data_IF_848220887593
#
_entry.id   IF_848220887593
#
_cell.length_a   1.000
_cell.length_b   1.000
_cell.length_c   1.000
_cell.angle_alpha   90.00
_cell.angle_beta   90.00
_cell.angle_gamma   90.00
#
_symmetry.space_group_name_H-M   'P 1'
#
loop_
_entity.id
_entity.type
_entity.pdbx_description
1 polymer ?
#
# COMPACT_ATOMS: atom_id res chain seq x y z
N UNK A 1 29.25 46.96 -20.20
CA UNK A 1 28.08 48.02 -20.65
C UNK A 1 27.27 47.40 -22.03
N UNK A 2 26.10 46.65 -21.63
CA UNK A 2 24.57 47.28 -21.46
C UNK A 2 24.13 46.22 -20.57
N UNK A 3 23.55 46.70 -18.92
CA UNK A 3 22.67 46.25 -18.41
C UNK A 3 21.04 46.45 -19.29
N UNK A 4 20.20 45.58 -18.93
CA UNK A 4 18.59 45.63 -19.20
C UNK A 4 17.91 45.18 -18.13
N UNK A 5 17.80 45.29 -16.92
CA UNK A 5 16.39 45.60 -16.37
C UNK A 5 14.97 45.15 -17.00
N UNK A 6 13.90 44.53 -16.10
CA UNK A 6 13.57 44.63 -14.84
C UNK A 6 12.11 43.93 -15.00
N UNK A 7 11.43 43.02 -14.27
CA UNK A 7 9.70 43.36 -13.29
C UNK A 7 9.08 42.61 -14.27
N UNK A 8 8.21 41.22 -14.08
CA UNK A 8 7.37 40.72 -12.56
C UNK A 8 7.31 39.53 -12.93
N UNK A 9 6.65 38.52 -12.11
CA UNK A 9 5.87 38.64 -10.92
C UNK A 9 6.26 37.55 -9.68
N UNK A 10 6.49 37.87 -8.68
CA UNK A 10 6.66 37.11 -7.34
C UNK A 10 5.52 37.74 -6.01
N UNK A 11 4.38 36.62 -6.11
CA UNK A 11 3.36 37.14 -4.84
C UNK A 11 2.69 35.75 -4.96
N UNK A 12 2.76 34.56 -4.36
CA UNK A 12 2.28 34.72 -2.95
C UNK A 12 2.58 33.47 -2.01
N UNK A 13 3.12 34.06 -0.93
CA UNK A 13 3.12 33.11 0.36
C UNK A 13 3.19 34.24 1.73
N UNK A 14 2.67 33.87 2.80
CA UNK A 14 2.17 33.61 3.87
C UNK A 14 0.80 34.77 4.42
N UNK A 15 0.04 34.19 5.16
CA UNK A 15 -0.66 34.15 5.92
C UNK A 15 -1.92 33.04 6.77
N UNK A 16 -1.62 32.39 8.04
CA UNK A 16 -1.50 32.54 9.35
C UNK A 16 -2.16 31.55 9.71
N UNK A 17 -1.09 31.35 11.22
CA UNK A 17 -0.71 30.06 12.34
C UNK A 17 -1.14 31.52 13.68
N UNK A 18 -2.28 31.06 14.17
CA UNK A 18 -2.41 31.15 15.45
C UNK A 18 -3.18 29.91 15.83
N UNK A 19 -2.89 29.32 16.78
CA UNK A 19 -2.46 29.33 18.02
C UNK A 19 -3.78 29.00 18.86
N UNK A 20 -3.74 27.53 19.27
CA UNK A 20 -4.69 27.52 20.69
C UNK A 20 -4.19 26.09 21.13
N UNK A 21 -3.37 25.98 22.04
CA UNK A 21 -3.16 24.97 22.75
C UNK A 21 -3.08 25.31 23.91
N UNK A 22 -4.39 25.04 24.60
CA UNK A 22 -3.75 25.30 26.57
C UNK A 22 -4.08 23.99 27.14
N UNK A 23 -3.23 24.04 27.79
CA UNK A 23 -2.60 22.32 28.77
C UNK A 23 -2.17 23.55 30.12
N UNK A 24 -2.75 22.54 31.21
CA UNK A 24 -2.45 22.96 32.80
C UNK A 24 -2.73 24.66 33.16
N UNK A 25 -2.66 24.53 34.43
CA UNK A 25 -1.85 23.59 35.90
C UNK A 25 -2.62 22.85 37.05
N UNK A 26 -2.63 21.86 37.56
CA UNK A 26 -2.60 21.43 39.04
C UNK A 26 -2.21 22.19 40.15
N UNK A 27 -2.16 22.50 41.13
CA UNK A 27 -1.21 22.64 42.38
C UNK A 27 -2.16 22.42 43.60
N UNK A 28 -1.57 21.89 44.44
CA UNK A 28 -1.48 21.11 45.74
C UNK A 28 -1.80 22.07 46.82
N UNK A 29 -2.80 21.36 48.27
CA UNK A 29 -1.79 21.22 49.25
C UNK A 29 -2.78 20.60 50.64
N UNK A 30 -2.41 19.75 51.50
CA UNK A 30 -2.91 18.78 51.99
C UNK A 30 -3.77 19.58 53.34
N UNK A 31 -4.27 18.68 54.14
CA UNK A 31 -4.34 18.44 55.61
C UNK A 31 -5.97 18.91 56.27
N UNK A 32 -6.58 17.08 56.83
CA UNK A 32 -7.63 17.52 57.83
C UNK A 32 -8.63 18.19 58.66
N UNK A 33 -9.70 17.81 58.71
CA UNK A 33 -10.62 16.99 59.59
C UNK A 33 -12.09 16.62 59.35
N UNK A 34 -12.31 15.54 59.71
CA UNK A 34 -13.21 15.34 60.19
C UNK A 34 -15.25 15.38 58.98
N UNK A 35 -15.23 14.14 58.97
CA UNK A 35 -16.52 13.63 59.17
C UNK A 35 -17.87 13.92 58.09
N UNK A 36 -18.32 13.54 57.09
CA UNK A 36 -19.54 12.37 57.17
C UNK A 36 -20.09 11.95 55.96
N UNK A 37 -20.56 10.91 55.81
CA UNK A 37 -20.99 9.53 55.11
C UNK A 37 -21.65 10.14 53.79
N UNK A 38 -21.57 10.20 52.29
CA UNK A 38 -22.13 8.97 51.49
C UNK A 38 -21.57 9.00 50.70
N UNK A 39 -22.29 7.77 49.93
CA UNK A 39 -22.43 7.48 48.58
C UNK A 39 -21.84 8.06 47.29
N UNK A 40 -20.70 7.37 46.01
CA UNK A 40 -21.27 6.90 45.04
C UNK A 40 -20.12 6.19 44.04
N UNK A 41 -20.06 5.10 43.51
CA UNK A 41 -19.46 4.54 42.10
C UNK A 41 -18.64 5.57 41.29
N UNK A 42 -17.52 4.83 40.96
CA UNK A 42 -17.08 3.92 39.23
C UNK A 42 -15.84 3.61 39.47
N UNK A 43 -15.71 2.35 38.78
CA UNK A 43 -14.52 1.62 38.07
C UNK A 43 -13.68 1.49 38.66
N UNK A 44 -13.02 0.11 38.68
CA UNK A 44 -11.72 -0.55 38.77
C UNK A 44 -11.32 -1.89 39.72
N UNK A 45 -12.21 -2.96 39.22
CA UNK A 45 -11.19 -4.10 38.88
C UNK A 45 -12.09 -5.70 38.77
N UNK A 46 -12.20 -5.61 37.48
CA UNK A 46 -12.46 -6.66 36.64
C UNK A 46 -11.33 -7.95 37.46
N UNK A 47 -10.53 -7.48 38.71
CA UNK A 47 -9.54 -9.04 39.08
C UNK A 47 -9.75 -9.42 40.33
N UNK A 48 -11.31 -8.79 40.72
CA UNK A 48 -11.55 -9.75 42.16
C UNK A 48 -12.95 -10.13 42.44
N UNK A 49 -13.47 -9.98 41.24
CA UNK A 49 -14.56 -11.07 40.90
C UNK A 49 -14.52 -12.42 41.21
N UNK A 50 -13.17 -12.54 41.23
CA UNK A 50 -12.80 -14.38 40.96
C UNK A 50 -12.46 -14.60 42.13
N UNK A 51 -12.63 -13.15 43.16
CA UNK A 51 -12.07 -14.11 44.84
C UNK A 51 -13.74 -14.03 45.69
N UNK A 52 -14.16 -14.15 44.79
CA UNK A 52 -15.94 -14.33 46.13
C UNK A 52 -16.93 -15.43 45.41
N UNK A 53 -16.00 -16.21 45.32
CA UNK A 53 -16.69 -18.06 45.29
C UNK A 53 -16.81 -17.68 46.47
N UNK A 54 -17.86 -17.85 47.97
CA UNK A 54 -18.28 -18.25 48.48
C UNK A 54 -17.53 -17.84 50.17
N UNK A 55 -17.40 -16.37 50.30
CA UNK A 55 -16.87 -15.40 51.35
C UNK A 55 -18.32 -14.28 52.05
N UNK A 56 -19.46 -14.27 52.01
CA UNK A 56 -20.43 -13.68 52.74
C UNK A 56 -20.38 -14.22 54.13
N UNK A 57 -20.74 -15.86 53.87
CA UNK A 57 -21.14 -16.23 55.12
C UNK A 57 -20.17 -16.67 56.39
N UNK A 58 -18.59 -16.19 55.79
CA UNK A 58 -17.41 -16.53 56.98
C UNK A 58 -17.41 -15.98 58.38
N UNK A 59 -18.23 -14.60 58.24
CA UNK A 59 -18.25 -13.60 59.32
C UNK A 59 -19.33 -13.99 60.39
N UNK A 60 -20.17 -14.32 59.47
CA UNK A 60 -22.18 -14.53 60.59
C UNK A 60 -22.54 -15.78 60.47
N UNK A 61 -22.35 -16.52 59.68
CA UNK A 61 -22.80 -18.13 59.23
C UNK A 61 -24.02 -17.87 58.00
N UNK A 62 -23.40 -18.62 57.48
CA UNK A 62 -24.93 -18.70 56.21
C UNK A 62 -26.38 -18.69 57.18
N UNK A 63 -27.43 -18.37 56.39
CA UNK A 63 -28.50 -18.87 56.98
C UNK A 63 -29.06 -20.83 56.68
N UNK A 64 -29.59 -21.32 57.66
CA UNK A 64 -30.10 -22.74 57.29
C UNK A 64 -30.98 -22.63 56.13
N UNK A 65 -30.58 -23.79 54.78
CA UNK A 65 -32.07 -23.60 53.75
C UNK A 65 -31.23 -23.01 52.67
N UNK A 66 -30.15 -22.25 52.95
CA UNK A 66 -29.11 -21.25 51.59
C UNK A 66 -28.99 -22.49 50.52
N UNK A 67 -29.28 -23.12 49.32
CA UNK A 67 -28.90 -23.45 48.19
C UNK A 67 -27.88 -22.27 47.22
N UNK A 68 -26.47 -22.39 47.50
CA UNK A 68 -25.91 -21.74 46.08
C UNK A 68 -25.93 -22.28 44.84
N UNK A 69 -26.84 -23.45 44.65
CA UNK A 69 -27.12 -24.28 43.18
C UNK A 69 -28.41 -23.87 42.76
N UNK A 70 -29.34 -23.13 43.33
CA UNK A 70 -30.20 -22.37 42.81
C UNK A 70 -30.17 -21.06 42.43
N UNK A 71 -29.54 -20.24 41.71
CA UNK A 71 -29.00 -19.43 41.48
C UNK A 71 -29.02 -18.24 39.92
N UNK A 72 -29.84 -17.26 39.63
CA UNK A 72 -30.39 -17.09 38.06
C UNK A 72 -29.39 -15.40 38.29
N UNK A 73 -28.99 -14.81 37.49
CA UNK A 73 -28.33 -13.86 36.90
C UNK A 73 -29.44 -12.57 36.44
N UNK A 74 -29.32 -11.44 37.53
CA UNK A 74 -30.56 -10.54 37.42
C UNK A 74 -29.52 -8.88 36.59
N UNK A 75 -29.87 -9.13 35.37
CA UNK A 75 -28.77 -8.30 34.34
C UNK A 75 -29.13 -6.94 34.67
N UNK A 76 -30.12 -6.47 34.83
CA UNK A 76 -30.66 -4.96 35.10
C UNK A 76 -29.85 -4.28 36.34
N UNK A 77 -29.72 -4.95 37.17
CA UNK A 77 -28.58 -4.56 38.73
C UNK A 77 -27.53 -5.49 38.34
N UNK A 78 -27.21 -6.17 37.70
CA UNK A 78 -26.06 -7.25 37.77
C UNK A 78 -25.62 -7.32 39.13
N UNK A 79 -26.53 -8.01 39.94
CA UNK A 79 -26.95 -8.74 40.79
C UNK A 79 -27.07 -10.70 40.59
N UNK A 80 -26.78 -11.75 42.19
CA UNK A 80 -27.15 -12.66 41.91
C UNK A 80 -28.31 -12.99 42.34
N UNK A 81 -29.47 -13.68 42.00
CA UNK A 81 -30.77 -13.89 42.59
C UNK A 81 -30.31 -15.38 43.02
N UNK A 82 -30.99 -15.60 44.20
CA UNK A 82 -31.11 -17.19 44.80
C UNK A 82 -32.74 -17.44 45.10
N UNK A 83 -32.95 -18.54 44.79
CA UNK A 83 -34.07 -19.17 44.72
C UNK A 83 -34.47 -19.55 46.18
N UNK A 84 -33.85 -18.92 47.66
CA UNK A 84 -34.11 -19.93 48.81
C UNK A 84 -35.50 -19.23 49.72
N UNK A 85 -35.67 -20.37 50.30
CA UNK A 85 -37.07 -19.72 50.92
C UNK A 85 -37.37 -18.71 51.99
N UNK A 86 -36.04 -17.73 52.08
CA UNK A 86 -36.23 -16.53 52.47
C UNK A 86 -37.08 -15.76 51.63
N UNK A 87 -37.06 -15.70 50.65
CA UNK A 87 -38.25 -14.87 49.52
C UNK A 87 -39.43 -15.04 49.13
N UNK A 88 -39.80 -15.94 50.21
CA UNK A 88 -41.49 -16.43 50.32
C UNK A 88 -41.80 -15.31 51.47
N UNK A 89 -41.53 -14.79 52.22
CA UNK A 89 -41.51 -13.41 53.01
C UNK A 89 -41.32 -12.34 52.41
N UNK A 90 -42.19 -11.52 51.79
CA UNK A 90 -42.46 -10.64 50.90
C UNK A 90 -41.72 -9.48 51.34
N UNK A 91 -40.38 -9.58 50.99
CA UNK A 91 -39.02 -8.33 51.62
C UNK A 91 -38.58 -7.77 50.53
N UNK A 92 -38.35 -6.66 50.27
CA UNK A 92 -37.86 -5.70 48.96
C UNK A 92 -36.58 -6.47 48.08
N UNK A 93 -35.46 -7.54 48.79
CA UNK A 93 -34.26 -7.90 48.40
C UNK A 93 -34.00 -9.02 47.86
N UNK A 94 -35.65 -9.02 47.06
CA UNK A 94 -36.05 -10.29 46.62
C UNK A 94 -36.18 -10.15 44.87
N UNK A 95 -36.04 -10.94 43.84
CA UNK A 95 -36.16 -11.23 42.39
C UNK A 95 -37.51 -10.98 42.46
N UNK A 96 -37.50 -9.52 41.28
CA UNK A 96 -39.19 -9.30 40.85
C UNK A 96 -40.09 -10.72 40.30
N UNK A 97 -39.45 -11.95 40.03
CA UNK A 97 -39.45 -12.79 38.85
C UNK A 97 -39.71 -14.21 39.83
N UNK A 98 -39.64 -14.28 41.42
CA UNK A 98 -39.14 -14.92 41.92
C UNK A 98 -40.26 -16.07 42.33
N UNK A 99 -41.68 -15.81 42.43
CA UNK A 99 -42.55 -16.18 42.53
C UNK A 99 -43.32 -16.82 41.52
N UNK A 100 -42.99 -16.13 40.34
CA UNK A 100 -43.42 -16.76 38.77
C UNK A 100 -42.35 -18.09 38.20
N UNK A 101 -40.94 -17.71 38.98
CA UNK A 101 -40.03 -19.01 38.58
C UNK A 101 -39.93 -20.04 39.32
N UNK A 102 -39.74 -19.89 40.56
CA UNK A 102 -39.48 -20.96 41.44
C UNK A 102 -40.49 -21.35 42.09
N UNK A 103 -42.29 -21.30 42.15
CA UNK A 103 -43.01 -21.19 43.06
C UNK A 103 -44.16 -21.75 41.64
N UNK A 104 -43.98 -21.92 40.12
CA UNK A 104 -45.07 -21.74 39.77
C UNK A 104 -44.08 -22.90 38.90
N UNK A 105 -44.77 -24.59 39.18
CA UNK A 105 -44.46 -25.50 38.53
C UNK A 105 -44.76 -25.41 37.14
N UNK A 106 -44.19 -24.59 36.09
CA UNK A 106 -44.14 -24.97 34.24
C UNK A 106 -42.87 -26.05 34.19
N UNK A 107 -43.33 -27.28 33.90
CA UNK A 107 -42.41 -28.08 33.22
C UNK A 107 -41.94 -27.01 31.83
N UNK A 108 -40.64 -26.33 31.98
CA UNK A 108 -40.08 -25.63 30.53
C UNK A 108 -39.63 -26.48 30.18
N UNK A 109 -40.08 -26.58 28.52
CA UNK A 109 -39.80 -27.82 27.54
C UNK A 109 -38.23 -27.74 28.03
N UNK A 110 -37.23 -28.54 27.45
CA UNK A 110 -35.76 -28.57 27.39
C UNK A 110 -35.15 -27.47 26.66
N UNK A 111 -34.60 -27.17 27.16
CA UNK A 111 -33.62 -25.80 26.98
C UNK A 111 -33.21 -26.36 25.72
N UNK A 112 -33.50 -26.28 24.19
CA UNK A 112 -32.63 -27.30 23.45
C UNK A 112 -32.35 -26.32 22.28
N UNK A 113 -31.95 -24.64 22.78
CA UNK A 113 -31.09 -23.94 22.21
C UNK A 113 -29.85 -23.51 23.16
N UNK A 114 -28.39 -23.52 22.85
CA UNK A 114 -27.45 -23.25 23.33
C UNK A 114 -27.58 -21.57 24.09
N UNK A 115 -27.49 -21.09 25.46
CA UNK A 115 -27.56 -19.83 25.83
C UNK A 115 -26.46 -18.75 25.71
N UNK A 116 -25.85 -19.55 24.81
CA UNK A 116 -24.46 -18.28 24.06
C UNK A 116 -24.51 -18.76 22.91
N UNK A 117 -25.25 -17.22 22.21
CA UNK A 117 -25.24 -17.44 20.67
C UNK A 117 -23.59 -18.09 20.30
N UNK A 118 -23.71 -19.24 19.19
CA UNK A 118 -22.14 -19.73 18.83
C UNK A 118 -21.98 -18.51 17.81
N UNK A 119 -20.76 -17.81 17.80
CA UNK A 119 -19.72 -17.06 17.20
C UNK A 119 -18.77 -16.74 17.70
N UNK A 120 -18.39 -15.39 16.99
CA UNK A 120 -16.82 -14.52 17.49
C UNK A 120 -17.28 -13.39 17.75
N UNK A 121 -16.70 -12.81 18.71
CA UNK A 121 -16.66 -10.85 18.56
C UNK A 121 -15.64 -10.61 18.16
N UNK A 122 -15.71 -9.65 17.41
CA UNK A 122 -15.03 -8.63 16.72
C UNK A 122 -15.50 -7.16 16.83
N UNK A 123 -14.33 -6.06 17.25
CA UNK A 123 -14.40 -4.38 17.20
C UNK A 123 -15.71 -4.23 17.57
N UNK A 124 -16.20 -5.01 18.87
CA UNK A 124 -17.56 -4.92 19.27
C UNK A 124 -18.74 -5.33 18.50
N UNK A 125 -18.42 -5.87 17.54
CA UNK A 125 -19.58 -6.67 16.92
C UNK A 125 -19.62 -8.22 16.81
N UNK A 126 -21.06 -9.20 17.17
CA UNK A 126 -20.94 -10.05 17.04
C UNK A 126 -21.27 -11.01 15.80
N UNK A 127 -20.29 -12.16 15.38
CA UNK A 127 -20.37 -12.95 13.93
C UNK A 127 -21.09 -14.35 14.31
N UNK A 128 -21.65 -15.07 13.61
CA UNK A 128 -22.27 -16.09 13.89
C UNK A 128 -21.21 -16.98 13.49
N UNK A 129 -21.23 -18.45 14.22
CA UNK A 129 -20.12 -19.24 13.91
C UNK A 129 -20.03 -19.91 11.65
N UNK A 130 -18.69 -20.03 11.75
CA UNK A 130 -18.42 -20.02 10.06
C UNK A 130 -18.26 -18.69 9.14
N UNK A 131 -18.76 -17.42 10.06
CA UNK A 131 -18.74 -16.13 9.57
C UNK A 131 -17.14 -16.01 8.60
N UNK A 132 -17.14 -15.44 7.87
CA UNK A 132 -16.21 -14.97 7.49
C UNK A 132 -15.47 -13.96 7.02
N UNK A 133 -15.15 -13.37 7.35
CA UNK A 133 -13.68 -11.60 7.39
C UNK A 133 -12.53 -11.52 6.62
N UNK A 134 -12.72 -10.55 6.52
CA UNK A 134 -11.65 -10.03 5.41
C UNK A 134 -10.35 -9.47 6.86
N UNK A 135 -9.30 -9.44 6.92
CA UNK A 135 -8.64 -8.77 7.64
C UNK A 135 -6.90 -8.31 6.82
N UNK A 136 -7.10 -7.47 6.50
CA UNK A 136 -5.86 -7.20 5.70
C UNK A 136 -6.02 -8.03 4.12
N UNK A 137 -5.20 -8.53 4.27
CA UNK A 137 -4.80 -9.92 2.95
C UNK A 137 -5.03 -10.78 3.86
N UNK A 138 -5.57 -11.01 5.16
CA UNK A 138 -5.72 -12.70 5.82
C UNK A 138 -7.35 -12.70 5.49
N UNK A 139 -7.69 -14.11 5.08
CA UNK A 139 -9.09 -14.91 5.58
C UNK A 139 -9.52 -14.99 6.98
N UNK A 140 -10.02 -14.53 7.42
CA UNK A 140 -10.57 -15.66 9.13
C UNK A 140 -11.86 -15.64 9.11
N UNK A 141 -11.52 -16.73 9.87
CA UNK A 141 -12.87 -17.71 9.75
C UNK A 141 -13.28 -18.05 10.90
N UNK A 142 -14.39 -17.72 11.62
CA UNK A 142 -15.20 -17.57 13.19
C UNK A 142 -15.41 -19.32 13.13
N UNK A 143 -14.30 -20.24 14.03
CA UNK A 143 -14.88 -21.29 14.43
C UNK A 143 -14.43 -21.11 15.81
N UNK A 144 -15.44 -22.06 16.74
CA UNK A 144 -15.23 -22.40 18.12
C UNK A 144 -15.56 -21.33 19.31
N UNK A 145 -15.91 -19.99 18.70
CA UNK A 145 -15.29 -18.80 19.38
C UNK A 145 -14.37 -18.57 19.22
N UNK A 146 -13.54 -18.77 18.12
CA UNK A 146 -11.79 -18.25 18.10
C UNK A 146 -11.75 -17.95 16.74
N UNK A 147 -11.40 -16.95 16.23
CA UNK A 147 -11.05 -16.55 15.15
C UNK A 147 -9.64 -17.35 14.30
N UNK A 148 -9.96 -18.22 13.21
CA UNK A 148 -9.00 -18.99 12.55
C UNK A 148 -8.45 -17.91 11.42
N UNK A 149 -7.96 -17.54 11.27
CA UNK A 149 -6.98 -16.65 10.07
C UNK A 149 -5.93 -17.76 9.09
N UNK A 150 -6.07 -17.01 7.82
CA UNK A 150 -4.78 -17.30 7.38
C UNK A 150 -3.70 -16.58 7.40
N UNK A 151 -2.25 -16.72 7.71
CA UNK A 151 -1.01 -16.21 8.14
C UNK A 151 -0.15 -15.90 6.61
N UNK A 152 -0.96 -15.31 5.92
CA UNK A 152 -0.02 -14.56 4.82
C UNK A 152 0.65 -13.33 5.12
N UNK A 153 1.82 -13.12 4.93
CA UNK A 153 2.88 -11.73 5.10
C UNK A 153 2.02 -10.94 3.74
N UNK A 154 1.55 -10.05 4.52
CA UNK A 154 0.61 -8.45 3.61
C UNK A 154 1.52 -7.78 3.31
N UNK A 155 1.17 -6.91 2.37
CA UNK A 155 1.89 -6.14 1.68
C UNK A 155 1.84 -4.80 2.21
N UNK A 156 1.12 -4.50 3.40
CA UNK A 156 0.43 -3.22 3.72
C UNK A 156 0.76 -3.74 5.10
N UNK A 157 2.01 -3.25 5.97
CA UNK A 157 2.38 -3.27 7.17
C UNK A 157 2.42 -2.12 8.26
N UNK A 158 1.49 -1.93 9.15
CA UNK A 158 1.59 -0.81 9.69
C UNK A 158 2.57 -0.65 10.72
N UNK A 159 3.43 -1.77 11.11
CA UNK A 159 4.37 -1.96 11.90
C UNK A 159 5.35 -1.57 11.31
N UNK A 160 5.67 -1.78 10.02
CA UNK A 160 7.03 -1.60 9.46
C UNK A 160 6.76 -0.02 8.99
N UNK A 161 5.68 0.19 8.39
CA UNK A 161 5.39 2.14 8.09
C UNK A 161 5.93 2.80 9.60
N UNK A 162 4.89 2.93 10.79
CA UNK A 162 5.37 2.75 11.74
C UNK A 162 7.00 3.05 12.46
N UNK A 163 7.39 2.05 11.93
CA UNK A 163 9.54 1.66 12.06
C UNK A 163 10.10 2.75 11.43
N UNK A 164 9.77 2.99 10.16
CA UNK A 164 10.47 3.72 9.14
C UNK A 164 10.00 4.97 9.75
N UNK A 165 9.18 5.32 10.23
CA UNK A 165 8.76 6.77 10.12
C UNK A 165 8.94 7.44 11.82
N UNK A 166 9.64 6.39 12.43
CA UNK A 166 10.13 6.64 13.93
C UNK A 166 11.44 6.35 13.88
N UNK A 167 12.05 5.78 13.10
CA UNK A 167 13.56 5.67 12.92
C UNK A 167 13.91 7.19 11.67
N UNK A 168 15.54 7.84 12.43
CA UNK A 168 16.03 8.13 11.16
C UNK A 168 16.78 8.45 10.39
N UNK A 169 15.75 7.52 9.13
CA UNK A 169 16.47 7.01 8.00
C UNK A 169 16.01 8.01 7.05
N UNK A 170 15.98 9.31 6.76
CA UNK A 170 15.68 10.52 5.85
C UNK A 170 14.78 10.21 4.52
N UNK A 171 13.66 9.43 5.09
CA UNK A 171 12.75 9.25 3.97
C UNK A 171 11.49 8.43 5.24
N UNK A 172 10.14 8.95 4.56
CA UNK A 172 9.23 8.78 5.51
C UNK A 172 7.95 7.57 4.79
N UNK A 173 7.38 7.42 5.10
CA UNK A 173 6.27 5.52 5.03
C UNK A 173 4.99 6.03 5.14
N UNK A 174 3.80 6.01 4.50
CA UNK A 174 2.73 5.87 3.73
C UNK A 174 1.65 4.72 3.76
N UNK A 175 0.72 4.38 3.89
CA UNK A 175 -0.21 3.30 3.38
C UNK A 175 -0.72 3.51 2.55
N UNK A 176 -0.74 3.12 1.35
CA UNK A 176 -1.45 3.36 0.11
C UNK A 176 -2.60 2.22 0.04
N UNK A 177 -4.12 2.86 0.30
CA UNK A 177 -4.85 2.01 -0.28
C UNK A 177 -5.19 0.61 -1.75
N UNK A 178 -4.81 1.30 -2.63
CA UNK A 178 -4.04 0.42 -3.99
C UNK A 178 -3.47 -0.55 -3.46
N UNK A 179 -3.04 -1.11 -2.60
CA UNK A 179 -1.74 -2.24 -1.80
C UNK A 179 -2.27 -2.98 -0.51
N UNK A 180 -3.64 -2.19 0.02
CA UNK A 180 -4.67 -3.09 1.08
C UNK A 180 -5.17 -4.39 0.70
N UNK A 181 -5.16 -5.35 0.97
CA UNK A 181 -5.47 -6.71 0.76
C UNK A 181 -4.54 -7.70 -0.29
N UNK A 182 -3.39 -7.09 -0.56
CA UNK A 182 -2.08 -7.69 -0.83
C UNK A 182 -1.63 -8.74 0.03
N UNK A 183 -0.99 -9.96 -0.79
CA UNK A 183 -0.09 -10.22 0.15
C UNK A 183 1.31 -9.81 -0.39
N UNK A 184 2.29 -10.05 0.16
CA UNK A 184 3.92 -9.48 -0.27
C UNK A 184 4.10 -10.23 -1.51
N UNK A 185 3.77 -11.43 -1.67
CA UNK A 185 3.95 -11.78 -2.68
C UNK A 185 3.27 -11.60 -4.20
N UNK A 186 1.82 -11.56 -3.73
CA UNK A 186 1.10 -10.79 -4.73
C UNK A 186 1.24 -9.01 -5.12
N UNK A 187 2.00 -8.40 -4.28
CA UNK A 187 3.01 -7.37 -4.35
C UNK A 187 3.93 -7.47 -5.33
N UNK A 188 5.13 -8.43 -4.69
CA UNK A 188 6.14 -8.47 -6.52
C UNK A 188 5.89 -9.15 -7.27
N UNK A 189 4.88 -9.71 -7.34
CA UNK A 189 4.33 -10.31 -8.54
C UNK A 189 3.78 -9.40 -9.71
N UNK A 190 2.74 -8.33 -8.81
CA UNK A 190 1.80 -7.58 -9.85
C UNK A 190 2.30 -5.95 -10.34
N UNK A 191 3.02 -5.88 -9.19
CA UNK A 191 4.00 -4.58 -9.17
C UNK A 191 5.52 -4.24 -9.59
N UNK A 192 6.28 -5.06 -9.93
CA UNK A 192 7.53 -5.24 -9.99
C UNK A 192 8.04 -5.54 -11.52
N UNK A 193 7.29 -5.68 -12.75
CA UNK A 193 7.68 -5.42 -13.78
C UNK A 193 8.22 -6.71 -14.49
N UNK A 194 8.69 -7.93 -13.69
CA UNK A 194 10.05 -8.62 -13.74
C UNK A 194 9.94 -10.70 -14.34
N UNK A 195 8.96 -10.80 -13.03
CA UNK A 195 7.95 -12.28 -13.48
C UNK A 195 6.14 -11.95 -12.92
N UNK A 196 5.81 -12.96 -13.78
CA UNK A 196 5.09 -12.66 -14.31
C UNK A 196 4.06 -11.19 -13.53
N UNK A 197 3.86 -9.76 -14.21
CA UNK A 197 2.39 -8.73 -13.70
C UNK A 197 2.20 -9.14 -15.28
N UNK A 198 1.22 -8.26 -14.80
CA UNK A 198 0.07 -7.42 -15.57
C UNK A 198 0.86 -6.76 -17.13
N UNK A 199 0.59 -7.06 -18.42
CA UNK A 199 1.03 -6.51 -19.21
C UNK A 199 1.49 -4.75 -19.43
N UNK A 200 0.54 -4.58 -18.96
CA UNK A 200 0.54 -2.66 -18.73
C UNK A 200 1.85 -2.42 -17.92
N UNK A 201 1.59 -2.55 -17.06
CA UNK A 201 3.02 -2.67 -16.14
C UNK A 201 4.60 -2.65 -16.38
N UNK A 202 4.99 -3.62 -17.36
CA UNK A 202 6.24 -4.05 -18.05
C UNK A 202 6.76 -3.39 -18.98
N UNK A 203 5.59 -2.10 -19.76
CA UNK A 203 6.56 -1.84 -20.87
C UNK A 203 6.32 -0.31 -20.59
N UNK A 204 6.10 0.67 -19.50
CA UNK A 204 6.12 1.56 -19.28
C UNK A 204 7.30 2.15 -19.19
N UNK A 205 8.16 1.78 -18.91
CA UNK A 205 9.47 2.84 -18.48
C UNK A 205 10.33 2.53 -20.15
N UNK A 206 10.36 1.55 -20.83
CA UNK A 206 11.08 1.75 -21.75
C UNK A 206 10.41 2.42 -23.12
N UNK A 207 9.34 2.37 -23.06
CA UNK A 207 8.17 3.43 -24.09
C UNK A 207 8.96 4.75 -24.19
N UNK A 208 8.19 4.87 -22.34
CA UNK A 208 8.63 6.54 -21.62
C UNK A 208 9.70 6.87 -21.62
N UNK A 209 11.18 6.37 -21.36
CA UNK A 209 12.09 6.42 -22.18
C UNK A 209 12.43 7.07 -23.49
N UNK A 210 12.20 5.72 -24.14
CA UNK A 210 11.83 5.70 -25.91
C UNK A 210 11.31 7.45 -25.95
N UNK A 211 10.04 7.69 -25.82
CA UNK A 211 9.05 9.02 -26.39
C UNK A 211 10.38 10.54 -26.00
N UNK A 212 10.69 10.17 -24.78
CA UNK A 212 11.19 11.22 -23.75
C UNK A 212 12.60 11.77 -24.75
N UNK A 213 13.01 10.66 -25.38
CA UNK A 213 14.66 10.69 -25.93
C UNK A 213 14.13 11.21 -26.96
N UNK A 214 13.25 10.64 -28.12
CA UNK A 214 12.81 10.94 -29.27
C UNK A 214 12.24 12.32 -29.46
N UNK A 215 11.61 13.07 -28.50
CA UNK A 215 11.14 14.59 -28.11
C UNK A 215 12.55 15.31 -27.99
N UNK A 216 13.45 14.98 -27.18
CA UNK A 216 14.55 15.71 -27.03
C UNK A 216 15.61 15.58 -28.01
N UNK A 217 15.76 14.35 -29.04
CA UNK A 217 16.98 14.35 -29.53
C UNK A 217 16.63 14.80 -30.94
N UNK A 218 14.72 14.77 -31.14
CA UNK A 218 14.10 15.59 -32.78
C UNK A 218 14.01 17.32 -32.06
N UNK A 219 14.65 17.66 -30.97
CA UNK A 219 14.63 19.27 -30.71
C UNK A 219 12.99 19.53 -30.41
N UNK A 220 12.05 18.90 -30.22
CA UNK A 220 10.32 18.70 -29.75
C UNK A 220 9.98 18.89 -31.15
N UNK A 221 10.17 18.22 -32.60
CA UNK A 221 9.54 18.15 -33.71
C UNK A 221 8.19 16.93 -33.06
N UNK A 222 9.17 15.59 -32.50
CA UNK A 222 7.79 14.58 -31.96
C UNK A 222 8.21 14.23 -30.76
N UNK A 223 6.64 14.54 -30.04
CA UNK A 223 6.30 14.82 -28.66
C UNK A 223 5.32 13.64 -28.42
N UNK A 224 5.28 12.87 -29.52
CA UNK A 224 3.93 11.90 -28.76
C UNK A 224 4.70 10.80 -27.93
N UNK A 225 3.43 10.68 -27.15
CA UNK A 225 3.89 9.29 -26.26
C UNK A 225 3.45 7.92 -27.29
N UNK A 226 4.14 7.00 -26.92
CA UNK A 226 4.31 5.74 -27.56
C UNK A 226 3.12 4.83 -26.78
N UNK A 227 2.80 3.99 -27.47
CA UNK A 227 1.42 3.20 -27.30
C UNK A 227 1.89 1.36 -26.84
N UNK A 228 1.53 1.85 -24.90
CA UNK A 228 1.72 0.13 -24.50
C UNK A 228 0.90 -1.00 -25.54
N UNK A 229 -0.41 -0.43 -25.59
CA UNK A 229 -1.36 -1.59 -26.06
C UNK A 229 -0.72 -1.98 -27.49
N UNK A 230 0.13 -1.31 -28.22
CA UNK A 230 0.71 -1.94 -29.47
C UNK A 230 2.20 -2.91 -29.05
N UNK A 231 2.64 -2.10 -28.35
CA UNK A 231 3.84 -2.90 -28.14
C UNK A 231 3.07 -4.53 -27.48
N UNK A 232 2.13 -4.80 -26.66
CA UNK A 232 1.41 -5.67 -25.71
C UNK A 232 1.30 -6.66 -26.66
N UNK A 233 0.17 -5.73 -27.72
CA UNK A 233 -0.48 -6.94 -28.44
C UNK A 233 0.36 -7.81 -30.05
N UNK A 234 1.53 -6.56 -30.02
CA UNK A 234 2.06 -6.56 -31.32
C UNK A 234 3.23 -7.65 -30.85
N UNK A 235 4.19 -7.59 -29.93
CA UNK A 235 4.96 -8.52 -29.75
C UNK A 235 4.82 -9.83 -29.27
N UNK A 236 3.75 -10.42 -29.42
CA UNK A 236 2.96 -11.23 -28.91
C UNK A 236 3.33 -12.82 -30.40
N UNK A 237 3.98 -12.96 -30.67
CA UNK A 237 3.48 -14.25 -32.36
C UNK A 237 4.35 -15.36 -32.27
N UNK A 238 5.55 -15.29 -31.11
CA UNK A 238 6.38 -16.69 -31.34
C UNK A 238 5.95 -16.88 -30.13
N UNK A 239 6.49 -18.05 -29.62
CA UNK A 239 6.52 -19.08 -28.23
C UNK A 239 7.41 -18.56 -26.88
N UNK A 240 7.72 -17.06 -26.94
CA UNK A 240 8.58 -16.47 -26.24
C UNK A 240 8.11 -14.61 -26.70
N UNK A 241 6.75 -14.47 -26.53
CA UNK A 241 6.51 -12.97 -26.52
C UNK A 241 6.53 -12.12 -25.36
N UNK A 242 6.56 -10.64 -25.06
CA UNK A 242 6.75 -10.31 -24.24
C UNK A 242 5.44 -10.60 -22.88
N UNK A 243 4.58 -11.56 -23.45
CA UNK A 243 3.70 -11.91 -22.42
C UNK A 243 4.79 -12.13 -21.07
N UNK A 244 6.02 -12.39 -20.77
CA UNK A 244 7.04 -12.25 -20.20
C UNK A 244 7.77 -11.33 -19.38
N UNK A 245 7.02 -9.74 -19.87
CA UNK A 245 7.86 -8.83 -19.34
C UNK A 245 9.46 -8.36 -19.65
N UNK A 246 10.06 -9.22 -21.14
CA UNK A 246 11.45 -8.75 -21.18
C UNK A 246 11.72 -7.44 -21.21
N UNK A 247 11.91 -6.95 -20.74
CA UNK A 247 12.93 -5.27 -21.08
C UNK A 247 13.52 -5.71 -22.64
N UNK A 248 14.65 -6.42 -22.89
CA UNK A 248 15.21 -6.45 -23.89
C UNK A 248 14.59 -6.73 -25.22
N UNK A 249 13.34 -7.63 -25.22
CA UNK A 249 12.35 -7.91 -25.99
C UNK A 249 11.73 -6.54 -26.72
N UNK A 250 11.05 -5.47 -25.55
CA UNK A 250 10.48 -4.42 -25.75
C UNK A 250 11.48 -3.66 -26.65
N UNK A 251 12.74 -3.43 -25.98
CA UNK A 251 14.08 -2.36 -27.01
C UNK A 251 14.43 -3.19 -28.55
N UNK A 252 14.24 -4.28 -28.61
CA UNK A 252 14.63 -4.95 -29.36
C UNK A 252 13.05 -4.91 -30.69
N UNK A 253 12.05 -4.75 -29.97
CA UNK A 253 11.07 -4.55 -30.70
C UNK A 253 10.76 -2.82 -31.21
N UNK A 254 10.80 -1.85 -30.48
CA UNK A 254 10.66 -0.99 -30.66
C UNK A 254 12.44 -0.32 -31.59
N UNK A 255 13.06 -0.76 -31.61
CA UNK A 255 14.28 -1.16 -32.70
C UNK A 255 13.87 -1.93 -33.98
N UNK A 256 13.39 -2.65 -34.03
CA UNK A 256 13.12 -3.69 -35.61
C UNK A 256 11.59 -3.56 -36.02
N UNK A 257 10.98 -2.86 -35.32
CA UNK A 257 9.07 -3.14 -35.77
C UNK A 257 8.56 -1.74 -35.04
N UNK A 258 9.29 -0.98 -34.14
CA UNK A 258 8.85 0.50 -33.76
C UNK A 258 7.27 0.18 -33.17
N UNK A 259 7.04 1.45 -32.93
CA UNK A 259 5.84 1.34 -32.06
C UNK A 259 5.03 2.66 -32.91
N UNK A 260 3.59 3.34 -32.49
CA UNK A 260 2.78 4.37 -32.90
C UNK A 260 2.57 4.31 -31.68
N UNK A 261 1.98 6.23 -31.96
CA UNK A 261 1.26 6.80 -30.64
C UNK A 261 0.22 6.10 -29.86
N UNK A 262 0.03 6.64 -28.54
CA UNK A 262 -0.98 6.47 -27.65
C UNK A 262 -2.37 6.96 -28.25
N UNK A 263 -1.94 8.03 -28.77
CA UNK A 263 -3.70 8.45 -29.67
C UNK A 263 -3.82 7.46 -30.70
N UNK A 264 -3.09 6.90 -31.60
CA UNK A 264 -3.33 5.88 -32.84
C UNK A 264 -4.00 4.74 -32.06
N UNK A 265 -2.91 3.80 -30.98
CA UNK A 265 -3.85 2.67 -30.79
C UNK A 265 -3.87 2.97 -29.23
N UNK A 266 -5.00 3.33 -28.35
CA UNK A 266 -4.90 3.76 -27.15
C UNK A 266 -5.20 2.39 -26.55
N UNK A 267 -5.00 2.83 -24.91
CA UNK A 267 -5.03 1.20 -23.73
C UNK A 267 -6.87 0.85 -24.11
N UNK A 268 -7.38 0.09 -24.37
CA UNK A 268 -8.81 -0.48 -24.41
C UNK A 268 -8.74 -1.43 -22.63
N UNK A 269 -10.03 -0.89 -21.83
CA UNK A 269 -10.48 -1.01 -20.59
C UNK A 269 -10.82 -2.57 -20.75
N UNK A 270 -11.46 -3.26 -22.01
CA UNK A 270 -12.01 -4.16 -22.46
C UNK A 270 -10.86 -5.70 -22.84
N UNK A 271 -10.38 -6.32 -22.29
CA UNK A 271 -9.84 -7.15 -22.58
C UNK A 271 -10.39 -8.29 -23.62
N UNK A 272 -11.36 -8.35 -23.92
CA UNK A 272 -12.10 -9.25 -24.75
C UNK A 272 -12.27 -8.87 -26.24
N UNK A 273 -11.57 -7.40 -26.78
CA UNK A 273 -11.53 -6.78 -27.36
C UNK A 273 -10.64 -7.35 -28.42
N UNK A 274 -10.62 -8.46 -28.88
CA UNK A 274 -9.71 -9.08 -29.91
C UNK A 274 -8.17 -9.09 -29.75
N UNK A 275 -7.66 -9.95 -28.81
CA UNK A 275 -5.94 -10.36 -28.81
C UNK A 275 -4.86 -10.32 -29.81
N UNK A 276 -5.62 -10.00 -31.27
CA UNK A 276 -4.64 -9.56 -32.50
C UNK A 276 -4.23 -8.26 -32.00
N UNK A 277 -2.74 -8.35 -32.74
CA UNK A 277 -2.26 -7.10 -33.03
C UNK A 277 -2.96 -6.60 -34.45
N UNK A 278 -3.47 -5.29 -33.75
CA UNK A 278 -4.27 -4.25 -34.97
C UNK A 278 -3.27 -3.22 -35.64
N UNK A 279 -1.88 -3.16 -35.04
CA UNK A 279 -0.77 -2.54 -35.45
C UNK A 279 0.24 -2.94 -35.94
N UNK A 280 0.79 -3.96 -37.50
CA UNK A 280 1.82 -4.36 -38.02
C UNK A 280 2.66 -3.04 -38.52
N UNK A 281 3.68 -3.19 -38.65
CA UNK A 281 4.71 -2.23 -39.85
C UNK A 281 5.77 -3.17 -40.56
N UNK A 282 5.92 -2.52 -41.98
CA UNK A 282 6.69 -2.81 -42.72
C UNK A 282 7.82 -1.51 -43.27
N UNK A 283 9.27 -2.38 -43.49
CA UNK A 283 10.21 -1.46 -43.72
C UNK A 283 9.94 -1.13 -45.27
N UNK A 284 10.89 -0.13 -45.17
CA UNK A 284 11.00 0.78 -46.85
C UNK A 284 12.30 0.09 -47.91
N UNK A 285 12.82 -0.58 -46.79
CA UNK A 285 14.50 -1.29 -46.96
C UNK A 285 15.34 -0.57 -46.76
N UNK A 286 15.14 0.84 -46.54
CA UNK A 286 16.60 1.61 -45.89
C UNK A 286 16.15 1.71 -44.31
N UNK A 287 15.44 0.93 -43.68
CA UNK A 287 15.11 0.99 -42.35
C UNK A 287 14.49 1.96 -41.59
N UNK A 288 13.74 2.41 -42.47
CA UNK A 288 12.37 3.37 -41.77
C UNK A 288 11.55 2.46 -41.86
N UNK A 289 10.63 2.31 -41.11
CA UNK A 289 9.05 1.80 -40.90
C UNK A 289 7.83 2.57 -41.35
N UNK A 290 7.05 2.20 -41.98
CA UNK A 290 5.59 2.46 -41.98
C UNK A 290 4.43 1.53 -41.85
N UNK A 291 3.21 2.04 -40.98
CA UNK A 291 2.05 1.64 -40.22
C UNK A 291 1.57 0.93 -42.01
N UNK A 292 1.15 -0.85 -41.81
CA UNK A 292 0.76 -1.32 -42.55
C UNK A 292 -1.35 -1.10 -43.01
N UNK A 293 -1.51 0.08 -41.83
CA UNK A 293 -2.79 -0.21 -41.55
C UNK A 293 -2.96 1.38 -40.66
N UNK A 294 -4.29 2.16 -41.32
CA UNK A 294 -4.84 3.20 -40.47
C UNK A 294 -4.47 2.87 -38.85
N UNK A 295 -4.93 3.75 -38.29
CA UNK A 295 -4.69 3.73 -36.34
C UNK A 295 -6.14 2.67 -36.18
N UNK A 296 -6.39 2.17 -35.17
CA UNK A 296 -7.51 1.44 -34.20
C UNK A 296 -8.10 2.34 -33.67
N UNK A 297 -7.40 4.05 -33.25
CA UNK A 297 -8.47 5.35 -33.06
C UNK A 297 -8.54 5.75 -34.17
N UNK A 298 -9.96 5.50 -35.08
CA UNK A 298 -10.01 6.58 -35.96
C UNK A 298 -10.23 8.36 -35.55
N UNK A 299 -9.78 8.67 -34.70
CA UNK A 299 -9.66 10.12 -34.59
C UNK A 299 -8.89 10.16 -34.87
N UNK A 300 -7.30 9.21 -35.03
CA UNK A 300 -6.10 9.55 -34.85
C UNK A 300 -5.75 9.85 -36.45
N UNK A 301 -5.14 10.85 -36.94
CA UNK A 301 -4.93 10.22 -38.51
C UNK A 301 -3.52 9.63 -39.03
N UNK A 302 -2.61 10.51 -37.74
CA UNK A 302 -1.31 10.05 -37.54
C UNK A 302 -0.85 8.39 -37.02
N UNK A 303 -0.38 7.42 -37.76
CA UNK A 303 -0.15 6.60 -37.97
C UNK A 303 1.88 6.33 -38.01
N UNK A 304 2.16 6.96 -37.59
CA UNK A 304 3.39 7.31 -37.82
C UNK A 304 3.82 6.48 -36.91
N UNK A 305 5.34 5.41 -37.44
CA UNK A 305 5.94 4.74 -36.48
C UNK A 305 7.58 5.28 -36.32
N UNK A 306 7.36 4.97 -34.55
CA UNK A 306 8.59 5.50 -33.84
C UNK A 306 9.43 4.40 -33.33
N UNK A 307 10.77 4.80 -33.82
CA UNK A 307 11.90 3.44 -33.68
C UNK A 307 12.77 4.39 -32.74
N UNK A 308 13.73 3.07 -32.54
CA UNK A 308 15.16 3.81 -31.67
C UNK A 308 16.28 2.58 -32.28
N UNK A 309 17.46 3.30 -31.79
CA UNK A 309 18.86 3.24 -32.27
C UNK A 309 18.57 1.21 -31.54
N UNK A 310 19.94 0.17 -31.52
CA UNK A 310 19.90 -0.55 -30.46
C UNK A 310 20.41 -0.24 -29.44
N UNK A 311 19.23 -0.54 -28.33
CA UNK A 311 19.63 -0.60 -26.96
C UNK A 311 21.50 -0.35 -26.72
N UNK A 312 21.68 0.26 -25.50
CA UNK A 312 23.06 -0.31 -25.19
C UNK A 312 23.18 0.11 -23.81
N UNK A 313 24.20 -0.35 -22.87
CA UNK A 313 24.30 -0.53 -21.32
C UNK A 313 25.11 1.05 -21.15
N UNK A 314 24.37 2.13 -20.50
CA UNK A 314 25.85 2.84 -19.78
C UNK A 314 26.33 2.33 -18.91
N UNK A 315 27.55 3.29 -18.47
CA UNK A 315 28.37 2.72 -17.44
C UNK A 315 27.58 2.27 -15.79
N UNK A 316 28.18 1.98 -15.03
CA UNK A 316 27.77 1.93 -13.51
C UNK A 316 28.46 3.41 -12.91
N UNK A 317 29.15 3.86 -13.70
CA UNK A 317 29.61 4.91 -12.71
C UNK A 317 28.66 6.19 -12.96
N UNK A 318 28.27 6.96 -11.48
CA UNK A 318 27.42 8.22 -11.16
C UNK A 318 27.89 8.88 -12.40
N UNK A 319 29.12 9.90 -12.41
CA UNK A 319 29.09 10.76 -13.66
C UNK A 319 28.42 10.68 -15.30
N UNK A 320 28.52 9.14 -15.20
CA UNK A 320 28.54 8.57 -16.81
C UNK A 320 27.03 8.61 -16.72
N UNK A 321 26.25 8.21 -15.69
CA UNK A 321 25.33 8.23 -15.91
C UNK A 321 24.38 9.76 -15.74
N UNK A 322 25.13 10.59 -14.89
CA UNK A 322 24.45 11.78 -15.32
C UNK A 322 24.88 12.61 -16.29
N UNK A 323 26.13 12.58 -16.89
CA UNK A 323 26.40 12.71 -18.46
C UNK A 323 25.37 12.02 -19.11
N UNK A 324 24.64 11.28 -19.33
CA UNK A 324 24.08 10.68 -20.25
C UNK A 324 22.53 11.34 -19.96
N UNK A 325 22.38 11.27 -18.87
CA UNK A 325 20.80 12.06 -18.47
C UNK A 325 21.10 13.69 -18.99
N UNK A 326 22.08 14.17 -18.83
CA UNK A 326 22.15 15.28 -19.33
C UNK A 326 22.26 16.09 -20.84
N UNK A 327 23.48 14.99 -21.16
CA UNK A 327 22.84 15.17 -22.65
C UNK A 327 21.91 14.69 -23.93
N UNK A 328 21.45 13.01 -23.15
CA UNK A 328 20.36 12.40 -23.87
C UNK A 328 19.07 12.06 -23.30
N UNK A 329 18.90 12.55 -22.43
CA UNK A 329 17.15 12.70 -21.56
C UNK A 329 17.50 11.33 -20.72
N UNK A 330 16.52 11.12 -20.46
CA UNK A 330 16.61 9.99 -19.13
C UNK A 330 16.91 8.87 -19.46
N UNK A 331 16.91 7.66 -18.68
CA UNK A 331 17.48 6.98 -19.04
C UNK A 331 16.76 5.19 -17.93
N UNK A 332 16.63 3.88 -18.58
CA UNK A 332 15.95 2.64 -17.87
C UNK A 332 17.28 2.48 -16.42
N UNK A 333 16.55 2.48 -15.17
CA UNK A 333 17.03 1.60 -14.60
C UNK A 333 16.91 0.79 -13.88
N UNK A 334 17.22 -0.78 -13.56
CA UNK A 334 17.09 -2.07 -12.53
C UNK A 334 17.20 -1.62 -11.60
N UNK A 335 16.35 -2.02 -10.63
CA UNK A 335 16.74 -1.59 -8.88
C UNK A 335 16.22 -2.76 -8.15
N UNK A 336 16.48 -3.55 -7.84
CA UNK A 336 16.03 -4.23 -6.46
C UNK A 336 14.94 -3.86 -5.84
N UNK A 337 13.64 -4.37 -5.47
CA UNK A 337 12.91 -3.26 -4.71
C UNK A 337 12.30 -4.87 -3.53
N UNK A 338 12.78 -3.92 -2.53
CA UNK A 338 12.40 -4.49 -0.78
C UNK A 338 10.79 -3.96 -0.49
N UNK A 339 10.30 -4.58 0.69
CA UNK A 339 9.22 -4.92 0.90
C UNK A 339 8.72 -3.17 1.61
N UNK A 340 9.98 -2.23 1.82
CA UNK A 340 9.41 -1.24 2.84
C UNK A 340 9.19 -0.26 1.33
N UNK A 341 9.99 -0.66 -0.01
CA UNK A 341 9.84 0.72 -0.87
C UNK A 341 8.25 0.89 -1.74
N UNK A 342 7.52 -0.33 -1.43
CA UNK A 342 6.02 -0.16 -1.31
C UNK A 342 5.23 0.82 -0.98
N UNK A 343 6.12 1.43 0.30
CA UNK A 343 5.52 2.33 1.21
C UNK A 343 5.89 3.42 1.61
N UNK A 344 6.76 3.43 0.52
CA UNK A 344 7.48 5.13 0.33
C UNK A 344 6.65 5.90 -0.07
N UNK A 345 6.73 7.44 0.44
CA UNK A 345 5.74 8.56 0.61
C UNK A 345 7.04 9.64 -0.25
N UNK A 346 8.18 9.87 1.15
CA UNK A 346 8.92 11.19 0.26
C UNK A 346 10.08 11.20 1.22
N UNK A 347 11.31 11.82 0.86
CA UNK A 347 12.53 12.01 1.15
C UNK A 347 13.71 11.14 -0.02
N UNK A 348 14.62 10.62 0.81
CA UNK A 348 15.99 9.95 0.16
C UNK A 348 15.41 8.61 0.76
N UNK A 349 15.06 7.70 -0.04
CA UNK A 349 15.18 6.28 0.03
C UNK A 349 16.13 6.18 0.40
N UNK A 350 16.74 4.92 1.04
CA UNK A 350 17.36 3.98 1.63
C UNK A 350 16.73 2.67 2.05
N UNK A 351 17.24 1.34 1.92
CA UNK A 351 16.33 0.48 2.69
C UNK A 351 16.94 0.55 4.27
N UNK A 352 15.74 0.26 4.78
CA UNK A 352 15.54 -0.12 5.91
C UNK A 352 15.28 -2.02 6.31
N UNK A 353 16.41 -2.28 7.01
CA UNK A 353 16.40 -4.16 7.44
C UNK A 353 15.57 -4.17 8.69
N UNK A 354 14.15 -4.93 8.27
CA UNK A 354 13.01 -5.13 9.19
C UNK A 354 14.11 -6.75 9.93
N UNK A 355 13.54 -6.48 10.45
CA UNK A 355 14.10 -7.83 12.15
C UNK A 355 13.45 -9.54 11.52
N UNK A 356 11.92 -8.73 10.71
CA UNK A 356 11.23 -10.41 10.76
C UNK A 356 12.22 -11.41 9.45
N UNK A 357 11.84 -12.43 10.17
CA UNK A 357 13.04 -13.41 9.62
C UNK A 357 12.04 -14.42 8.66
N UNK A 358 10.27 -14.08 8.74
CA UNK A 358 9.96 -14.91 7.43
C UNK A 358 9.83 -13.90 6.02
N UNK A 359 10.17 -12.30 6.19
CA UNK A 359 10.68 -12.05 4.87
C UNK A 359 11.92 -12.27 4.18
N UNK A 360 13.08 -13.16 4.89
CA UNK A 360 13.86 -13.69 4.37
C UNK A 360 13.72 -15.22 2.75
N UNK A 361 11.79 -15.65 3.30
CA UNK A 361 11.77 -16.53 2.21
C UNK A 361 11.36 -16.01 0.91
N UNK A 362 11.64 -14.57 1.49
CA UNK A 362 10.81 -13.28 -0.28
C UNK A 362 12.69 -12.90 -0.65
N UNK A 363 13.39 -13.21 -0.29
CA UNK A 363 15.07 -12.19 -0.53
C UNK A 363 15.10 -12.90 -1.85
N UNK A 364 14.53 -13.70 -2.15
CA UNK A 364 14.81 -13.55 -4.14
C UNK A 364 14.77 -12.14 -4.80
N UNK A 365 16.29 -12.25 -5.59
CA UNK A 365 16.30 -11.23 -6.24
C UNK A 365 14.78 -10.62 -7.39
N UNK A 366 14.18 -10.05 -6.71
CA UNK A 366 12.84 -8.82 -6.90
C UNK A 366 13.89 -7.76 -7.54
N UNK A 367 13.35 -7.46 -8.58
CA UNK A 367 13.75 -6.52 -9.83
C UNK A 367 12.63 -5.81 -10.37
N UNK A 368 12.53 -4.39 -10.57
CA UNK A 368 11.63 -3.13 -11.08
C UNK A 368 12.59 -2.41 -11.78
N UNK A 369 12.16 -2.15 -13.30
CA UNK A 369 12.53 -1.08 -13.73
C UNK A 369 12.29 0.13 -13.49
N UNK A 370 12.57 1.09 -13.76
CA UNK A 370 12.40 2.33 -13.33
C UNK A 370 13.24 3.85 -14.32
N UNK A 371 12.08 4.58 -14.43
CA UNK A 371 12.92 6.05 -15.11
C UNK A 371 13.75 6.97 -14.52
N UNK A 372 15.18 6.91 -14.53
CA UNK A 372 15.91 7.94 -13.83
C UNK A 372 16.20 9.43 -14.78
N UNK A 373 15.69 10.19 -14.03
CA UNK A 373 15.23 11.51 -14.94
C UNK A 373 15.85 12.89 -14.38
N UNK A 374 16.66 12.46 -13.71
CA UNK A 374 17.66 13.40 -12.68
C UNK A 374 18.27 13.29 -11.44
N UNK A 375 19.01 14.26 -10.92
CA UNK A 375 19.58 13.76 -9.61
C UNK A 375 19.77 15.48 -9.15
N UNK A 376 19.94 15.57 -7.82
CA UNK A 376 20.02 16.61 -6.71
C UNK A 376 21.19 16.15 -5.81
N UNK A 377 21.29 17.09 -5.26
CA UNK A 377 21.67 17.15 -3.41
C UNK A 377 20.66 17.98 -2.38
N UNK A 378 20.50 17.51 -1.03
CA UNK A 378 19.81 18.18 -0.05
C UNK A 378 20.96 18.45 0.84
N UNK A 379 20.91 19.06 1.36
CA UNK A 379 21.52 19.01 3.04
C UNK A 379 20.73 18.67 3.90
N UNK A 380 21.19 17.72 4.40
CA UNK A 380 20.58 17.19 5.51
C UNK A 380 20.28 17.92 6.87
N UNK A 381 19.50 16.82 7.98
CA UNK A 381 19.83 18.18 9.14
C UNK A 381 20.63 18.36 9.94
N UNK A 382 21.53 17.20 10.06
CA UNK A 382 23.04 17.58 10.27
C UNK A 382 24.09 17.89 9.35
N UNK A 383 23.56 19.07 8.44
CA UNK A 383 24.65 19.53 7.56
C UNK A 383 25.22 18.48 6.75
N UNK A 384 25.39 17.23 6.22
CA UNK A 384 25.68 16.69 5.40
C UNK A 384 24.67 17.00 4.05
N UNK A 385 25.47 17.08 3.11
CA UNK A 385 25.18 16.66 1.73
C UNK A 385 24.73 15.51 1.24
N UNK A 386 23.63 15.02 1.24
CA UNK A 386 23.15 14.08 0.70
C UNK A 386 22.39 14.09 -1.04
N UNK A 387 23.11 13.09 -1.59
CA UNK A 387 23.01 12.81 -3.00
C UNK A 387 22.17 11.95 -3.38
N UNK A 388 21.04 12.22 -4.65
CA UNK A 388 20.28 11.29 -4.51
C UNK A 388 20.06 11.32 -6.23
N UNK A 389 19.27 10.26 -6.79
CA UNK A 389 18.65 10.22 -8.10
C UNK A 389 16.61 10.77 -8.05
N UNK A 390 16.92 11.30 -9.00
CA UNK A 390 15.03 11.14 -9.09
C UNK A 390 14.82 10.60 -10.39
N UNK A 391 13.71 9.30 -9.83
CA UNK A 391 13.22 8.33 -10.79
C UNK A 391 11.77 8.51 -10.45
N UNK A 392 10.90 8.13 -11.84
CA UNK A 392 9.74 8.10 -11.95
C UNK A 392 9.45 6.49 -11.85
N UNK A 393 8.45 6.42 -11.27
CA UNK A 393 7.25 4.70 -11.22
C UNK A 393 6.58 4.75 -11.71
N UNK A 394 6.04 3.40 -11.73
CA UNK A 394 4.77 2.93 -13.14
C UNK A 394 3.95 2.56 -12.36
N UNK A 395 3.62 3.24 -11.00
CA UNK A 395 2.49 2.57 -9.94
C UNK A 395 1.53 3.85 -9.89
N UNK A 396 1.09 4.94 -11.07
CA UNK A 396 0.55 6.28 -10.92
C UNK A 396 0.97 6.91 -9.65
N UNK A 397 0.32 8.23 -9.89
CA UNK A 397 0.39 9.60 -9.52
C UNK A 397 0.02 9.59 -7.92
N UNK A 398 -0.12 8.34 -7.81
CA UNK A 398 -0.91 8.90 -6.12
C UNK A 398 0.35 8.37 -4.89
N UNK A 399 1.46 7.38 -5.77
CA UNK A 399 2.27 6.80 -5.16
C UNK A 399 3.13 7.23 -5.05
N UNK A 400 4.06 8.40 -3.66
CA UNK A 400 5.41 8.73 -3.53
C UNK A 400 4.93 10.31 -4.20
N UNK A 401 6.29 10.95 -4.46
CA UNK A 401 6.21 12.03 -4.69
C UNK A 401 5.12 12.48 -6.50
N UNK A 402 4.45 12.00 -6.38
CA UNK A 402 3.19 12.21 -7.25
C UNK A 402 3.73 11.62 -8.51
N UNK A 403 4.24 10.35 -8.21
CA UNK A 403 4.41 9.25 -9.04
C UNK A 403 6.36 9.08 -9.41
N UNK A 404 7.06 10.02 -8.15
CA UNK A 404 8.36 9.80 -8.31
C UNK A 404 8.64 9.52 -6.86
N UNK A 405 9.88 9.39 -6.66
CA UNK A 405 10.79 8.89 -6.26
C UNK A 405 12.02 9.44 -6.07
N UNK A 406 13.00 9.64 -4.99
CA UNK A 406 14.28 9.95 -4.75
C UNK A 406 14.56 8.93 -3.90
N UNK A 407 15.94 8.47 -4.40
CA UNK A 407 16.71 6.79 -3.94
C UNK A 407 18.37 7.41 -3.99
N UNK A 408 19.32 7.29 -2.85
CA UNK A 408 20.64 7.24 -2.26
C UNK A 408 21.33 7.20 -3.62
N UNK A 409 21.93 7.74 -3.93
CA UNK A 409 22.96 7.73 -4.96
C UNK A 409 24.49 8.31 -4.69
N UNK A 410 25.58 7.78 -5.21
CA UNK A 410 26.94 6.86 -5.54
C UNK A 410 27.04 5.93 -4.77
N UNK A 411 26.24 4.93 -4.00
CA UNK A 411 26.61 3.73 -3.22
C UNK A 411 25.56 2.82 -3.84
N UNK A 412 24.99 3.12 -5.06
CA UNK A 412 24.56 1.55 -5.65
C UNK A 412 23.25 0.93 -4.95
N UNK A 413 22.80 2.37 -4.02
CA UNK A 413 21.35 1.65 -3.47
C UNK A 413 20.40 1.12 -4.24
N UNK A 414 19.98 -0.05 -3.43
CA UNK A 414 19.10 -1.23 -4.26
C UNK A 414 19.98 -1.34 -5.83
N UNK A 415 20.86 -1.39 -5.76
CA UNK A 415 21.55 -1.71 -6.98
C UNK A 415 21.04 -1.09 -8.32
N UNK A 416 20.33 0.30 -7.88
CA UNK A 416 19.46 1.47 -9.06
C UNK A 416 21.07 1.92 -9.96
N UNK A 417 22.82 1.72 -9.47
CA UNK A 417 23.46 2.10 -10.64
C UNK A 417 24.06 1.11 -11.73
N UNK A 418 23.78 -0.14 -10.89
CA UNK A 418 24.38 -1.50 -11.77
C UNK A 418 23.80 -1.47 -13.40
N UNK A 419 22.11 -1.42 -13.66
CA UNK A 419 21.93 -1.99 -14.83
C UNK A 419 21.57 -0.57 -15.39
N UNK A 420 22.15 -0.03 -16.12
CA UNK A 420 21.14 1.12 -16.68
C UNK A 420 21.35 1.02 -18.22
N UNK A 421 20.21 1.29 -19.14
CA UNK A 421 19.81 1.01 -20.35
C UNK A 421 19.55 2.49 -21.31
N UNK A 422 20.17 2.56 -22.11
CA UNK A 422 19.77 3.77 -22.64
C UNK A 422 19.19 3.14 -24.35
N UNK A 423 18.82 4.45 -24.89
CA UNK A 423 18.86 3.97 -26.62
C UNK A 423 18.33 5.57 -27.09
N UNK A 424 19.25 5.79 -28.34
CA UNK A 424 18.81 6.69 -29.19
C UNK A 424 17.73 7.02 -29.84
N UNK A 425 17.24 7.94 -30.52
CA UNK A 425 15.91 7.80 -31.21
C UNK A 425 16.57 7.91 -32.45
N UNK A 426 15.65 7.19 -33.00
CA UNK A 426 15.83 7.29 -34.39
C UNK A 426 15.36 8.03 -35.39
N UNK A 427 15.83 9.01 -35.83
CA UNK A 427 15.72 10.41 -36.76
C UNK A 427 16.24 9.82 -37.85
N UNK A 428 15.15 9.77 -39.02
CA UNK A 428 15.49 9.54 -40.24
C UNK A 428 16.27 10.81 -40.87
N UNK A 429 17.22 10.72 -42.16
CA UNK A 429 17.58 11.85 -42.46
C UNK A 429 16.58 13.14 -43.27
N UNK A 430 15.18 12.31 -44.15
CA UNK A 430 14.52 13.18 -44.12
C UNK A 430 13.93 13.80 -42.97
N UNK A 431 13.88 13.43 -41.73
CA UNK A 431 13.19 14.28 -40.18
C UNK A 431 14.11 15.37 -40.04
N UNK A 432 15.77 15.72 -40.94
CA UNK A 432 16.89 17.02 -40.89
C UNK A 432 15.97 17.62 -41.23
N UNK A 433 16.02 19.08 -40.58
CA UNK A 433 15.73 20.48 -41.45
C UNK A 433 16.29 20.80 -42.56
#
# INVERSE_FOLDING_TARGET
>A
MWTGYKILIFSYLTTEIWMEKQYLPQREVDLAAYFTRNHTVFQGTRFKRAIFQGQYCRNFGCCEDRDDGCVTEFYEANALCYCDKFCDRENSDCCPDYKSFCHEEKEWPPHTQPWYPEGCFKDGQHYEEGSVIKENCNSCTCSGQQWKCSQHVCLVRPELIEHVNKGDYGWTAQNYSQFWGMTLEDGFKFRLGTLPPSPMLLSMNEMTVAADRIAIQSKGRYTANLSPQNLISCCAKNRHGCNSGSIDRAWWYLRKRGLVSHACYPLFKDQNANNGCAMASRSDGRGKRHATKPCPNNIEKSNRIYQCSPPYRVSSSETEIMKEIMQNGPVQAIMQVREDFFHYKTGIYRHVTSTNKESEKYRKLQTHAVKLTGWGTLRGAQGRKEKFWIAANSWGKSWGENGYFRILRGVNESDIEKLIIAAWGQLTSSDEP
#
